data_IF_794759124095
#
_entry.id   IF_794759124095
#
_cell.length_a   1.000
_cell.length_b   1.000
_cell.length_c   1.000
_cell.angle_alpha   90.00
_cell.angle_beta   90.00
_cell.angle_gamma   90.00
#
_symmetry.space_group_name_H-M   'P 1'
#
loop_
_entity.id
_entity.type
_entity.pdbx_description
1 polymer ?
2 non-polymer ?
3 water ?
#
# COMPACT_ATOMS: atom_id res chain seq x y z
N UNK A 3 -14.13 3.41 -11.60
CA UNK A 3 -15.47 2.81 -11.29
C UNK A 3 -15.32 1.69 -10.25
N UNK A 4 -15.02 0.40 -10.59
CA UNK A 4 -15.05 -0.66 -9.60
C UNK A 4 -13.87 -0.50 -8.64
N UNK A 5 -14.09 -0.77 -7.36
CA UNK A 5 -13.01 -0.72 -6.34
C UNK A 5 -12.15 -1.99 -6.47
N UNK A 6 -11.00 -1.89 -7.12
CA UNK A 6 -10.09 -3.04 -7.35
C UNK A 6 -9.14 -3.20 -6.16
N UNK A 7 -8.52 -4.38 -5.98
CA UNK A 7 -7.49 -4.55 -4.97
C UNK A 7 -6.34 -3.54 -5.15
N UNK A 8 -5.95 -3.25 -6.38
CA UNK A 8 -4.86 -2.28 -6.66
C UNK A 8 -5.26 -0.88 -6.15
N UNK A 9 -6.51 -0.49 -6.33
CA UNK A 9 -7.02 0.85 -5.90
C UNK A 9 -7.21 0.86 -4.38
N UNK A 10 -7.69 -0.24 -3.81
CA UNK A 10 -7.77 -0.46 -2.35
C UNK A 10 -6.41 -0.07 -1.73
N UNK A 11 -5.35 -0.70 -2.21
CA UNK A 11 -3.95 -0.49 -1.74
C UNK A 11 -3.61 1.00 -1.84
N UNK A 12 -3.95 1.65 -2.94
CA UNK A 12 -3.63 3.09 -3.15
C UNK A 12 -4.43 3.92 -2.14
N UNK A 13 -5.71 3.64 -1.97
CA UNK A 13 -6.56 4.41 -0.99
C UNK A 13 -5.97 4.19 0.40
N UNK A 14 -5.61 2.97 0.74
CA UNK A 14 -5.14 2.69 2.13
C UNK A 14 -3.82 3.44 2.33
N UNK A 15 -2.93 3.36 1.35
CA UNK A 15 -1.59 4.00 1.42
C UNK A 15 -1.78 5.52 1.63
N UNK A 16 -2.66 6.16 0.83
CA UNK A 16 -3.01 7.59 0.96
C UNK A 16 -3.52 7.87 2.37
N UNK A 17 -4.50 7.11 2.83
CA UNK A 17 -5.18 7.36 4.13
C UNK A 17 -4.16 7.19 5.26
N UNK A 18 -3.26 6.20 5.15
CA UNK A 18 -2.22 5.93 6.19
C UNK A 18 -1.19 7.07 6.24
N UNK A 19 -0.85 7.66 5.10
CA UNK A 19 0.16 8.74 5.00
C UNK A 19 -0.45 10.12 5.33
N UNK A 20 -1.64 10.44 4.83
CA UNK A 20 -2.19 11.83 4.91
C UNK A 20 -3.27 11.96 5.99
N UNK A 21 -3.84 10.86 6.48
CA UNK A 21 -5.04 10.91 7.35
C UNK A 21 -4.89 9.95 8.55
N UNK A 22 -3.69 9.67 9.06
CA UNK A 22 -3.47 8.62 10.08
C UNK A 22 -4.39 8.84 11.29
N UNK A 23 -4.61 10.09 11.68
CA UNK A 23 -5.39 10.43 12.89
C UNK A 23 -6.86 10.09 12.63
N UNK A 24 -7.33 10.33 11.41
CA UNK A 24 -8.69 9.91 10.99
C UNK A 24 -8.86 8.40 11.21
N UNK A 25 -7.89 7.57 10.85
CA UNK A 25 -8.01 6.07 10.97
C UNK A 25 -8.03 5.63 12.44
N UNK A 26 -7.20 6.24 13.28
CA UNK A 26 -7.21 6.01 14.74
C UNK A 26 -8.63 6.31 15.26
N UNK A 27 -9.22 7.40 14.77
CA UNK A 27 -10.57 7.88 15.13
C UNK A 27 -11.62 6.83 14.72
N UNK A 28 -11.47 6.23 13.54
CA UNK A 28 -12.38 5.16 13.05
C UNK A 28 -12.34 3.98 14.04
N UNK A 29 -11.14 3.58 14.44
CA UNK A 29 -10.93 2.47 15.40
C UNK A 29 -11.61 2.79 16.74
N UNK A 30 -11.58 4.05 17.16
CA UNK A 30 -12.07 4.56 18.47
C UNK A 30 -13.59 4.51 18.50
N UNK A 31 -14.20 5.13 17.52
CA UNK A 31 -15.64 5.44 17.51
C UNK A 31 -16.36 4.27 16.84
N UNK A 32 -16.15 4.07 15.54
CA UNK A 32 -16.82 2.99 14.78
C UNK A 32 -16.42 1.62 15.37
N UNK A 33 -15.16 1.50 15.81
CA UNK A 33 -14.59 0.21 16.24
C UNK A 33 -14.58 0.05 17.75
N UNK A 34 -15.15 1.00 18.49
CA UNK A 34 -15.34 0.89 19.97
C UNK A 34 -14.05 0.43 20.64
N UNK A 35 -12.87 0.73 20.06
CA UNK A 35 -11.55 0.56 20.73
C UNK A 35 -11.29 1.83 21.55
N UNK A 36 -10.93 1.72 22.82
CA UNK A 36 -10.77 2.91 23.73
C UNK A 36 -9.29 3.22 23.98
N UNK A 37 -8.42 2.23 23.80
CA UNK A 37 -7.01 2.23 24.30
C UNK A 37 -6.06 2.62 23.17
N UNK A 38 -6.59 3.15 22.07
CA UNK A 38 -5.97 3.05 20.72
C UNK A 38 -4.80 4.02 20.65
N UNK A 39 -3.61 3.49 20.41
CA UNK A 39 -2.43 4.35 20.15
C UNK A 39 -2.53 4.80 18.69
N UNK A 40 -2.56 3.85 17.75
CA UNK A 40 -2.68 4.15 16.30
C UNK A 40 -3.37 2.98 15.55
N UNK A 41 -3.66 3.21 14.28
CA UNK A 41 -4.46 2.31 13.42
C UNK A 41 -4.12 2.60 11.97
N UNK A 42 -4.03 1.55 11.13
CA UNK A 42 -3.73 1.64 9.69
C UNK A 42 -4.87 0.96 8.93
N UNK A 43 -5.25 1.50 7.77
CA UNK A 43 -6.12 0.76 6.82
C UNK A 43 -5.28 -0.34 6.15
N UNK A 44 -5.85 -1.53 6.00
CA UNK A 44 -5.21 -2.72 5.37
C UNK A 44 -5.88 -3.03 4.03
N UNK A 45 -7.19 -2.81 3.93
CA UNK A 45 -7.97 -3.05 2.70
C UNK A 45 -9.26 -2.23 2.80
N UNK A 46 -9.80 -1.89 1.64
CA UNK A 46 -11.12 -1.24 1.52
C UNK A 46 -11.80 -1.87 0.31
N UNK A 47 -13.09 -2.11 0.39
CA UNK A 47 -13.90 -2.75 -0.66
C UNK A 47 -15.26 -2.05 -0.60
N UNK A 48 -16.16 -2.29 -1.57
CA UNK A 48 -17.40 -1.52 -1.63
C UNK A 48 -18.23 -1.57 -0.34
N UNK A 49 -18.11 -2.63 0.47
CA UNK A 49 -18.99 -2.86 1.65
C UNK A 49 -18.31 -2.53 2.99
N UNK A 50 -17.00 -2.25 3.01
CA UNK A 50 -16.32 -1.95 4.29
C UNK A 50 -14.81 -1.86 4.19
N UNK A 51 -14.17 -1.60 5.33
CA UNK A 51 -12.71 -1.39 5.45
C UNK A 51 -12.15 -2.19 6.61
N UNK A 52 -10.95 -2.71 6.41
CA UNK A 52 -10.22 -3.59 7.36
C UNK A 52 -9.13 -2.73 8.01
N UNK A 53 -9.00 -2.78 9.33
CA UNK A 53 -8.09 -1.91 10.13
C UNK A 53 -7.20 -2.79 11.01
N UNK A 54 -5.91 -2.43 11.17
CA UNK A 54 -5.00 -2.94 12.24
C UNK A 54 -4.99 -1.85 13.30
N UNK A 55 -5.33 -2.20 14.52
CA UNK A 55 -5.36 -1.25 15.66
C UNK A 55 -4.32 -1.69 16.68
N UNK A 56 -3.53 -0.75 17.16
CA UNK A 56 -2.52 -1.02 18.19
C UNK A 56 -3.02 -0.40 19.49
N UNK A 57 -3.22 -1.22 20.51
CA UNK A 57 -3.45 -0.75 21.90
C UNK A 57 -2.16 -0.98 22.68
N UNK A 58 -2.00 -0.35 23.85
CA UNK A 58 -0.80 -0.62 24.69
C UNK A 58 -0.62 -2.15 24.80
N UNK A 59 -1.73 -2.87 25.03
CA UNK A 59 -1.74 -4.33 25.05
C UNK A 59 -1.03 -4.92 23.84
N UNK A 60 -1.52 -4.63 22.63
CA UNK A 60 -0.91 -5.11 21.39
C UNK A 60 -1.72 -4.72 20.15
N UNK A 61 -1.82 -5.62 19.18
CA UNK A 61 -2.49 -5.31 17.89
C UNK A 61 -3.65 -6.28 17.63
N UNK A 62 -4.65 -5.81 16.89
CA UNK A 62 -5.81 -6.63 16.46
C UNK A 62 -6.35 -6.11 15.12
N UNK A 63 -6.99 -6.98 14.34
CA UNK A 63 -7.66 -6.58 13.08
C UNK A 63 -9.16 -6.46 13.33
N UNK A 64 -9.75 -5.39 12.82
CA UNK A 64 -11.22 -5.20 12.85
C UNK A 64 -11.70 -4.84 11.45
N UNK A 65 -12.98 -4.99 11.22
CA UNK A 65 -13.64 -4.53 9.99
C UNK A 65 -14.79 -3.61 10.36
N UNK A 66 -14.92 -2.52 9.60
CA UNK A 66 -16.08 -1.59 9.70
C UNK A 66 -16.87 -1.64 8.40
N UNK A 67 -18.14 -1.99 8.51
CA UNK A 67 -19.05 -2.14 7.36
C UNK A 67 -19.76 -0.80 7.14
N UNK A 68 -19.70 -0.25 5.93
CA UNK A 68 -20.41 0.99 5.56
C UNK A 68 -21.93 0.76 5.61
N UNK A 69 -22.68 1.80 5.91
CA UNK A 69 -24.16 1.81 5.92
C UNK A 69 -24.63 1.57 4.49
N UNK A 70 -24.04 2.29 3.53
CA UNK A 70 -24.36 2.21 2.08
C UNK A 70 -23.11 1.78 1.32
N UNK A 71 -23.19 0.72 0.48
CA UNK A 71 -22.04 0.32 -0.34
C UNK A 71 -21.49 1.49 -1.15
N UNK A 72 -20.17 1.57 -1.27
CA UNK A 72 -19.50 2.53 -2.19
C UNK A 72 -20.03 2.30 -3.61
N UNK A 73 -20.54 3.36 -4.23
CA UNK A 73 -21.01 3.36 -5.64
C UNK A 73 -19.79 3.07 -6.53
N UNK A 74 -18.64 3.71 -6.26
CA UNK A 74 -17.39 3.42 -7.03
C UNK A 74 -16.13 3.91 -6.31
N UNK A 75 -14.99 3.69 -6.94
CA UNK A 75 -13.63 3.99 -6.42
C UNK A 75 -13.48 5.50 -6.15
N UNK A 76 -14.05 6.35 -7.00
CA UNK A 76 -13.90 7.83 -6.97
C UNK A 76 -14.71 8.43 -5.82
N UNK A 77 -15.60 7.67 -5.19
CA UNK A 77 -16.44 8.13 -4.05
C UNK A 77 -15.74 7.83 -2.71
N UNK A 78 -14.75 6.93 -2.71
CA UNK A 78 -14.09 6.41 -1.49
C UNK A 78 -13.61 7.58 -0.61
N UNK A 79 -12.87 8.51 -1.19
CA UNK A 79 -12.18 9.58 -0.42
C UNK A 79 -13.21 10.46 0.27
N UNK A 80 -14.21 10.93 -0.48
CA UNK A 80 -15.23 11.84 0.08
C UNK A 80 -16.05 11.09 1.14
N UNK A 81 -16.21 9.79 1.00
CA UNK A 81 -16.95 8.97 2.01
C UNK A 81 -16.09 8.84 3.26
N UNK A 82 -14.78 8.62 3.10
CA UNK A 82 -13.86 8.50 4.25
C UNK A 82 -13.80 9.85 5.01
N UNK A 83 -13.61 10.96 4.29
CA UNK A 83 -13.57 12.34 4.86
C UNK A 83 -14.88 12.60 5.64
N UNK A 84 -16.03 12.22 5.09
CA UNK A 84 -17.34 12.46 5.76
C UNK A 84 -17.42 11.58 7.02
N UNK A 85 -16.88 10.36 6.94
CA UNK A 85 -16.94 9.43 8.10
C UNK A 85 -16.11 9.99 9.25
N UNK A 86 -14.94 10.55 8.94
CA UNK A 86 -14.07 11.24 9.91
C UNK A 86 -14.85 12.37 10.61
N UNK A 87 -15.70 13.10 9.88
CA UNK A 87 -16.53 14.19 10.46
C UNK A 87 -17.62 13.56 11.33
N UNK A 88 -18.40 12.62 10.78
CA UNK A 88 -19.35 11.75 11.53
C UNK A 88 -18.66 11.32 12.83
N UNK A 89 -17.42 10.83 12.77
CA UNK A 89 -16.71 10.23 13.93
C UNK A 89 -16.34 11.31 14.93
N UNK A 90 -15.82 12.45 14.48
CA UNK A 90 -15.38 13.55 15.39
C UNK A 90 -16.60 14.13 16.13
N UNK A 91 -17.81 13.95 15.58
CA UNK A 91 -19.07 14.61 16.03
C UNK A 91 -19.99 13.63 16.74
N UNK A 92 -19.44 12.68 17.51
CA UNK A 92 -20.25 11.69 18.28
C UNK A 92 -20.45 12.23 19.70
N UNK A 93 -19.41 12.79 20.30
CA UNK A 93 -19.52 13.50 21.60
C UNK A 93 -20.06 14.89 21.39
N UNK A 94 -21.35 15.01 21.05
CA UNK A 94 -21.96 16.31 20.63
C UNK A 94 -23.02 16.72 21.62
N UNK A 95 -24.30 16.60 21.26
CA UNK A 95 -25.46 17.06 22.07
C UNK A 95 -25.09 16.92 23.56
N UNK A 96 -24.73 15.71 24.01
CA UNK A 96 -24.43 15.44 25.45
C UNK A 96 -23.65 16.59 26.11
N UNK A 97 -22.76 17.27 25.35
CA UNK A 97 -21.86 18.35 25.82
C UNK A 97 -22.63 19.48 26.53
N UNK A 98 -23.78 19.90 25.99
CA UNK A 98 -24.59 21.02 26.53
C UNK A 98 -25.77 20.44 27.33
N UNK A 99 -25.90 19.12 27.34
CA UNK A 99 -27.02 18.43 28.02
C UNK A 99 -26.46 17.60 29.15
N UNK A 100 -25.48 18.12 29.89
CA UNK A 100 -25.02 17.47 31.15
C UNK A 100 -26.03 17.79 32.24
N UNK A 101 -26.49 16.74 32.96
CA UNK A 101 -27.33 16.81 34.19
C UNK A 101 -26.68 15.93 35.26
N UNK A 102 -27.07 16.07 36.53
CA UNK A 102 -26.43 15.39 37.69
C UNK A 102 -27.48 14.58 38.44
N UNK A 103 -27.15 13.36 38.90
CA UNK A 103 -28.17 12.49 39.56
C UNK A 103 -28.63 13.11 40.89
N UNK B 3 12.38 -7.20 -13.74
CA UNK B 3 13.71 -6.95 -13.06
C UNK B 3 13.57 -5.69 -12.22
N UNK B 4 13.49 -4.45 -12.79
CA UNK B 4 13.57 -3.23 -11.98
C UNK B 4 12.39 -3.05 -11.02
N UNK B 5 12.54 -2.07 -10.13
CA UNK B 5 11.65 -1.83 -8.97
C UNK B 5 10.65 -0.72 -9.29
N UNK B 6 9.51 -1.08 -9.89
CA UNK B 6 8.43 -0.11 -10.21
C UNK B 6 7.80 0.32 -8.88
N UNK B 7 7.34 1.58 -8.75
CA UNK B 7 6.61 2.03 -7.56
C UNK B 7 5.42 1.17 -7.11
N UNK B 8 4.81 0.39 -8.01
CA UNK B 8 3.72 -0.57 -7.70
C UNK B 8 4.27 -1.79 -6.96
N UNK B 9 5.48 -2.22 -7.29
CA UNK B 9 6.19 -3.34 -6.59
C UNK B 9 6.65 -2.82 -5.22
N UNK B 10 7.11 -1.58 -5.13
CA UNK B 10 7.45 -0.90 -3.86
C UNK B 10 6.21 -0.96 -2.97
N UNK B 11 5.06 -0.56 -3.53
CA UNK B 11 3.78 -0.51 -2.77
C UNK B 11 3.49 -1.90 -2.24
N UNK B 12 3.75 -2.93 -3.06
CA UNK B 12 3.42 -4.34 -2.70
C UNK B 12 4.43 -4.86 -1.66
N UNK B 13 5.72 -4.58 -1.85
CA UNK B 13 6.79 -4.97 -0.89
C UNK B 13 6.48 -4.35 0.48
N UNK B 14 6.21 -3.06 0.49
CA UNK B 14 5.96 -2.30 1.75
C UNK B 14 4.76 -2.91 2.46
N UNK B 15 3.69 -3.20 1.72
CA UNK B 15 2.45 -3.72 2.32
C UNK B 15 2.74 -5.09 2.93
N UNK B 16 3.42 -5.96 2.17
CA UNK B 16 3.81 -7.30 2.65
C UNK B 16 4.61 -7.18 3.95
N UNK B 17 5.56 -6.25 4.01
CA UNK B 17 6.51 -6.18 5.16
C UNK B 17 5.74 -5.63 6.36
N UNK B 18 4.85 -4.66 6.13
CA UNK B 18 3.99 -4.03 7.18
C UNK B 18 3.08 -5.11 7.77
N UNK B 19 2.57 -6.01 6.92
CA UNK B 19 1.59 -7.03 7.35
C UNK B 19 2.33 -8.16 8.06
N UNK B 20 3.46 -8.67 7.54
CA UNK B 20 4.04 -9.97 7.98
C UNK B 20 5.41 -9.81 8.67
N UNK B 21 5.93 -8.60 8.78
CA UNK B 21 7.29 -8.41 9.30
C UNK B 21 7.39 -7.06 10.02
N UNK B 22 6.38 -6.67 10.80
CA UNK B 22 6.31 -5.37 11.50
C UNK B 22 7.49 -5.27 12.49
N UNK B 23 7.96 -6.41 12.97
CA UNK B 23 9.05 -6.47 13.97
C UNK B 23 10.38 -6.17 13.28
N UNK B 24 10.60 -6.69 12.07
CA UNK B 24 11.81 -6.39 11.26
C UNK B 24 11.94 -4.88 11.04
N UNK B 25 10.81 -4.17 10.88
CA UNK B 25 10.82 -2.73 10.49
C UNK B 25 11.15 -1.84 11.70
N UNK B 26 10.51 -2.12 12.85
CA UNK B 26 10.87 -1.55 14.15
C UNK B 26 12.37 -1.76 14.37
N UNK B 27 12.86 -2.96 14.03
CA UNK B 27 14.28 -3.36 14.22
C UNK B 27 15.20 -2.60 13.25
N UNK B 28 14.80 -2.43 11.98
CA UNK B 28 15.51 -1.52 11.04
C UNK B 28 15.59 -0.11 11.68
N UNK B 29 14.45 0.42 12.14
CA UNK B 29 14.35 1.81 12.65
C UNK B 29 15.26 1.96 13.89
N UNK B 30 15.26 0.96 14.75
CA UNK B 30 16.02 0.90 16.02
C UNK B 30 17.53 0.94 15.71
N UNK B 31 17.98 0.06 14.84
CA UNK B 31 19.43 -0.19 14.59
C UNK B 31 19.91 0.75 13.50
N UNK B 32 19.49 0.55 12.24
CA UNK B 32 19.96 1.44 11.14
C UNK B 32 19.41 2.86 11.36
N UNK B 33 18.23 2.99 11.97
CA UNK B 33 17.58 4.29 12.20
C UNK B 33 18.10 4.97 13.45
N UNK B 34 18.88 4.26 14.25
CA UNK B 34 19.41 4.75 15.56
C UNK B 34 18.29 5.38 16.36
N UNK B 35 17.12 4.75 16.36
CA UNK B 35 15.91 5.25 17.06
C UNK B 35 15.78 4.48 18.37
N UNK B 36 15.26 5.14 19.41
CA UNK B 36 15.20 4.63 20.81
C UNK B 36 13.74 4.72 21.29
N UNK B 37 13.32 3.76 22.10
CA UNK B 37 11.90 3.68 22.56
C UNK B 37 11.02 3.76 21.31
N UNK B 38 11.47 3.11 20.23
CA UNK B 38 10.63 2.85 19.02
C UNK B 38 9.56 1.86 19.47
N UNK B 39 8.29 2.25 19.42
CA UNK B 39 7.16 1.35 19.77
C UNK B 39 6.78 0.54 18.52
N UNK B 40 6.80 1.18 17.34
CA UNK B 40 6.35 0.56 16.07
C UNK B 40 6.95 1.32 14.89
N UNK B 41 7.02 0.67 13.72
CA UNK B 41 7.50 1.30 12.47
C UNK B 41 6.86 0.63 11.23
N UNK B 42 6.61 1.41 10.19
CA UNK B 42 6.05 0.93 8.91
C UNK B 42 6.92 1.46 7.77
N UNK B 43 7.06 0.63 6.73
CA UNK B 43 7.63 1.06 5.43
C UNK B 43 6.57 1.88 4.70
N UNK B 44 6.98 2.98 4.05
CA UNK B 44 6.12 3.88 3.24
C UNK B 44 6.54 3.85 1.78
N UNK B 45 7.83 3.72 1.51
CA UNK B 45 8.37 3.51 0.17
C UNK B 45 9.66 2.71 0.28
N UNK B 46 9.96 2.00 -0.80
CA UNK B 46 11.30 1.44 -1.06
C UNK B 46 11.58 1.74 -2.52
N UNK B 47 12.83 2.02 -2.84
CA UNK B 47 13.32 2.24 -4.22
C UNK B 47 14.75 1.69 -4.19
N UNK B 48 15.47 1.69 -5.31
CA UNK B 48 16.77 1.02 -5.36
C UNK B 48 17.80 1.53 -4.33
N UNK B 49 17.70 2.78 -3.88
CA UNK B 49 18.74 3.41 -3.01
C UNK B 49 18.35 3.40 -1.51
N UNK B 50 17.07 3.18 -1.19
CA UNK B 50 16.71 3.09 0.24
C UNK B 50 15.22 3.00 0.46
N UNK B 51 14.83 3.16 1.71
CA UNK B 51 13.43 2.98 2.14
C UNK B 51 13.04 4.12 3.09
N UNK B 52 11.77 4.49 3.02
CA UNK B 52 11.13 5.50 3.90
C UNK B 52 10.37 4.73 4.97
N UNK B 53 10.68 5.02 6.22
CA UNK B 53 10.06 4.36 7.39
C UNK B 53 9.30 5.45 8.13
N UNK B 54 8.11 5.13 8.62
CA UNK B 54 7.39 5.98 9.61
C UNK B 54 7.61 5.32 10.96
N UNK B 55 8.16 6.09 11.89
CA UNK B 55 8.61 5.57 13.22
C UNK B 55 7.81 6.29 14.30
N UNK B 56 7.13 5.51 15.14
CA UNK B 56 6.33 5.99 16.31
C UNK B 56 7.17 5.78 17.58
N UNK B 57 7.31 6.85 18.36
CA UNK B 57 7.90 6.86 19.72
C UNK B 57 6.76 6.99 20.75
N UNK B 58 7.06 6.94 22.05
CA UNK B 58 6.03 6.87 23.12
C UNK B 58 5.19 8.15 23.16
N UNK B 59 5.59 9.23 22.48
CA UNK B 59 4.74 10.44 22.34
C UNK B 59 4.97 11.19 21.03
N UNK B 60 4.89 10.51 19.88
CA UNK B 60 4.95 11.15 18.54
C UNK B 60 5.45 10.21 17.45
N UNK B 61 5.43 10.69 16.19
CA UNK B 61 5.87 9.93 15.00
C UNK B 61 6.77 10.78 14.10
N UNK B 62 7.71 10.14 13.41
CA UNK B 62 8.58 10.81 12.41
C UNK B 62 8.75 9.89 11.20
N UNK B 63 9.17 10.47 10.08
CA UNK B 63 9.58 9.73 8.86
C UNK B 63 11.10 9.79 8.75
N UNK B 64 11.75 8.64 8.64
CA UNK B 64 13.22 8.52 8.37
C UNK B 64 13.45 7.80 7.04
N UNK B 65 14.64 8.02 6.51
CA UNK B 65 15.15 7.37 5.29
C UNK B 65 16.34 6.50 5.70
N UNK B 66 16.40 5.28 5.20
CA UNK B 66 17.61 4.43 5.35
C UNK B 66 18.17 4.13 3.96
N UNK B 67 19.37 4.62 3.71
CA UNK B 67 20.10 4.41 2.43
C UNK B 67 20.74 3.04 2.51
N UNK B 68 20.64 2.29 1.42
CA UNK B 68 21.29 0.96 1.29
C UNK B 68 22.76 1.18 0.93
N UNK B 69 23.63 0.38 1.54
CA UNK B 69 25.08 0.22 1.20
C UNK B 69 25.17 -0.17 -0.29
N UNK B 70 24.39 -1.16 -0.73
CA UNK B 70 24.32 -1.64 -2.14
C UNK B 70 22.98 -1.25 -2.76
N UNK B 71 22.90 -0.78 -4.03
CA UNK B 71 21.62 -0.52 -4.66
C UNK B 71 20.86 -1.82 -4.97
N UNK B 72 19.52 -1.77 -4.90
CA UNK B 72 18.64 -2.94 -5.15
C UNK B 72 18.43 -3.10 -6.66
N UNK B 73 19.05 -4.13 -7.25
CA UNK B 73 19.01 -4.43 -8.72
C UNK B 73 17.59 -4.85 -9.13
N UNK B 74 17.04 -5.92 -8.53
CA UNK B 74 15.83 -6.62 -9.04
C UNK B 74 14.83 -6.91 -7.92
N UNK B 75 13.62 -6.36 -8.07
CA UNK B 75 12.39 -6.74 -7.32
C UNK B 75 12.47 -8.18 -6.78
N UNK B 76 12.86 -9.17 -7.59
CA UNK B 76 12.83 -10.62 -7.25
C UNK B 76 13.78 -10.91 -6.06
N UNK B 77 14.65 -9.95 -5.71
CA UNK B 77 15.69 -10.10 -4.65
C UNK B 77 15.27 -9.36 -3.37
N UNK B 78 14.43 -8.34 -3.53
CA UNK B 78 14.12 -7.33 -2.52
C UNK B 78 13.74 -7.99 -1.19
N UNK B 79 12.94 -9.06 -1.23
CA UNK B 79 12.42 -9.76 -0.03
C UNK B 79 13.55 -10.55 0.66
N UNK B 80 14.46 -11.16 -0.09
CA UNK B 80 15.60 -11.96 0.46
C UNK B 80 16.61 -10.98 1.09
N UNK B 81 16.78 -9.80 0.48
CA UNK B 81 17.73 -8.74 0.94
C UNK B 81 17.16 -8.10 2.22
N UNK B 82 15.87 -7.75 2.24
CA UNK B 82 15.22 -7.18 3.45
C UNK B 82 15.26 -8.15 4.63
N UNK B 83 15.06 -9.45 4.36
CA UNK B 83 15.16 -10.54 5.38
C UNK B 83 16.61 -10.63 5.87
N UNK B 84 17.60 -10.41 4.98
CA UNK B 84 19.04 -10.45 5.33
C UNK B 84 19.42 -9.21 6.15
N UNK B 85 18.86 -8.05 5.79
CA UNK B 85 19.03 -6.79 6.55
C UNK B 85 18.43 -6.95 7.95
N UNK B 86 17.28 -7.61 8.08
CA UNK B 86 16.67 -7.88 9.40
C UNK B 86 17.62 -8.74 10.24
N UNK B 87 18.32 -9.72 9.64
CA UNK B 87 19.29 -10.61 10.36
C UNK B 87 20.51 -9.79 10.75
N UNK B 88 21.11 -9.09 9.78
CA UNK B 88 22.25 -8.16 9.99
C UNK B 88 21.90 -7.14 11.09
N UNK B 89 20.72 -6.53 11.04
CA UNK B 89 20.24 -5.60 12.11
C UNK B 89 20.16 -6.32 13.46
N UNK B 90 19.75 -7.60 13.50
CA UNK B 90 19.63 -8.38 14.79
C UNK B 90 21.02 -8.43 15.45
N UNK B 91 22.00 -8.87 14.65
CA UNK B 91 23.45 -9.07 14.96
C UNK B 91 24.09 -7.78 15.48
N UNK B 92 23.88 -6.66 14.78
CA UNK B 92 24.52 -5.36 15.10
C UNK B 92 23.89 -4.79 16.37
N UNK B 93 22.58 -4.95 16.56
CA UNK B 93 21.87 -4.52 17.78
C UNK B 93 22.38 -5.26 19.01
N UNK B 94 22.58 -6.57 18.86
CA UNK B 94 23.12 -7.53 19.86
C UNK B 94 24.52 -7.08 20.32
N UNK B 95 25.46 -6.93 19.38
CA UNK B 95 26.85 -6.44 19.63
C UNK B 95 26.83 -5.09 20.37
N UNK B 96 26.03 -4.10 19.94
CA UNK B 96 25.96 -2.73 20.55
C UNK B 96 25.47 -2.78 22.01
N UNK B 97 24.36 -3.48 22.24
CA UNK B 97 23.74 -3.68 23.57
C UNK B 97 24.79 -4.27 24.52
N UNK B 98 25.71 -5.10 24.01
CA UNK B 98 26.79 -5.72 24.80
C UNK B 98 27.85 -4.69 25.20
N UNK B 99 27.98 -3.61 24.44
CA UNK B 99 29.16 -2.69 24.55
C UNK B 99 28.80 -1.49 25.46
N UNK B 100 28.17 -1.75 26.62
CA UNK B 100 27.75 -0.68 27.57
C UNK B 100 28.83 -0.49 28.64
N UNK B 101 29.39 0.72 28.71
CA UNK B 101 30.37 1.17 29.73
C UNK B 101 29.79 2.36 30.49
N UNK B 102 30.40 2.65 31.64
CA UNK B 102 29.94 3.64 32.62
C UNK B 102 31.06 4.64 32.88
N UNK B 103 30.74 5.93 32.77
CA UNK B 103 31.51 7.02 33.39
C UNK B 103 31.72 6.69 34.88
N UNK C 3 13.10 -34.28 -2.76
CA UNK C 3 13.96 -34.06 -3.97
C UNK C 3 14.10 -32.56 -4.24
N UNK C 4 15.27 -32.08 -4.77
CA UNK C 4 15.43 -30.67 -5.14
C UNK C 4 14.66 -30.36 -6.43
N UNK C 5 14.20 -29.11 -6.59
CA UNK C 5 13.20 -28.72 -7.63
C UNK C 5 13.88 -28.53 -8.98
N UNK C 6 13.94 -29.59 -9.77
CA UNK C 6 14.38 -29.53 -11.18
C UNK C 6 13.15 -29.22 -12.02
N UNK C 7 13.36 -28.63 -13.22
CA UNK C 7 12.25 -28.32 -14.13
C UNK C 7 11.35 -29.53 -14.43
N UNK C 8 11.92 -30.74 -14.43
CA UNK C 8 11.16 -32.00 -14.65
C UNK C 8 10.24 -32.25 -13.43
N UNK C 9 10.70 -31.88 -12.22
CA UNK C 9 9.90 -32.05 -10.96
C UNK C 9 8.78 -30.99 -10.93
N UNK C 10 9.11 -29.73 -11.18
CA UNK C 10 8.14 -28.62 -11.41
C UNK C 10 7.04 -29.11 -12.34
N UNK C 11 7.44 -29.68 -13.48
CA UNK C 11 6.47 -30.13 -14.52
C UNK C 11 5.46 -31.08 -13.84
N UNK C 12 5.89 -32.00 -12.98
CA UNK C 12 4.96 -33.04 -12.42
C UNK C 12 4.06 -32.41 -11.35
N UNK C 13 4.63 -31.52 -10.54
CA UNK C 13 3.91 -30.81 -9.44
C UNK C 13 2.81 -29.95 -10.07
N UNK C 14 3.18 -29.15 -11.06
CA UNK C 14 2.22 -28.26 -11.76
C UNK C 14 1.12 -29.10 -12.37
N UNK C 15 1.53 -30.16 -13.05
CA UNK C 15 0.60 -31.05 -13.79
C UNK C 15 -0.44 -31.56 -12.80
N UNK C 16 0.00 -32.04 -11.66
CA UNK C 16 -0.94 -32.61 -10.68
C UNK C 16 -1.83 -31.47 -10.17
N UNK C 17 -1.24 -30.36 -9.79
CA UNK C 17 -2.03 -29.22 -9.28
C UNK C 17 -3.05 -28.82 -10.35
N UNK C 18 -2.62 -28.74 -11.59
CA UNK C 18 -3.46 -28.25 -12.72
C UNK C 18 -4.60 -29.24 -12.95
N UNK C 19 -4.37 -30.53 -12.72
CA UNK C 19 -5.40 -31.60 -12.86
C UNK C 19 -6.28 -31.66 -11.61
N UNK C 20 -5.70 -31.67 -10.41
CA UNK C 20 -6.42 -32.12 -9.19
C UNK C 20 -6.78 -30.94 -8.27
N UNK C 21 -6.30 -29.72 -8.55
CA UNK C 21 -6.39 -28.58 -7.60
C UNK C 21 -6.56 -27.26 -8.35
N UNK C 22 -7.29 -27.24 -9.44
CA UNK C 22 -7.47 -26.03 -10.27
C UNK C 22 -8.16 -24.94 -9.45
N UNK C 23 -9.00 -25.28 -8.47
CA UNK C 23 -9.76 -24.24 -7.73
C UNK C 23 -8.80 -23.53 -6.77
N UNK C 24 -7.74 -24.23 -6.35
CA UNK C 24 -6.67 -23.68 -5.48
C UNK C 24 -5.82 -22.67 -6.27
N UNK C 25 -5.49 -23.02 -7.51
CA UNK C 25 -4.63 -22.19 -8.39
C UNK C 25 -5.34 -20.87 -8.69
N UNK C 26 -6.63 -20.93 -8.93
CA UNK C 26 -7.49 -19.74 -9.14
C UNK C 26 -7.52 -18.92 -7.84
N UNK C 27 -7.60 -19.59 -6.70
CA UNK C 27 -7.59 -18.94 -5.37
C UNK C 27 -6.24 -18.25 -5.12
N UNK C 28 -5.11 -18.87 -5.48
CA UNK C 28 -3.79 -18.22 -5.40
C UNK C 28 -3.88 -16.89 -6.14
N UNK C 29 -4.35 -16.95 -7.38
CA UNK C 29 -4.31 -15.82 -8.35
C UNK C 29 -5.25 -14.70 -7.88
N UNK C 30 -6.36 -15.05 -7.26
CA UNK C 30 -7.37 -14.05 -6.81
C UNK C 30 -6.83 -13.36 -5.56
N UNK C 31 -6.24 -14.11 -4.62
CA UNK C 31 -5.90 -13.59 -3.26
C UNK C 31 -4.48 -13.04 -3.30
N UNK C 32 -3.51 -13.92 -3.50
CA UNK C 32 -2.08 -13.55 -3.53
C UNK C 32 -1.83 -12.64 -4.74
N UNK C 33 -2.34 -13.03 -5.91
CA UNK C 33 -2.09 -12.35 -7.19
C UNK C 33 -2.98 -11.13 -7.40
N UNK C 34 -4.00 -10.93 -6.54
CA UNK C 34 -4.92 -9.76 -6.59
C UNK C 34 -5.66 -9.69 -7.93
N UNK C 35 -5.72 -10.78 -8.68
CA UNK C 35 -6.43 -10.79 -9.99
C UNK C 35 -7.93 -10.88 -9.72
N UNK C 36 -8.74 -10.21 -10.53
CA UNK C 36 -10.23 -10.27 -10.43
C UNK C 36 -10.81 -10.67 -11.80
N UNK C 37 -12.00 -11.26 -11.78
CA UNK C 37 -12.70 -11.74 -13.01
C UNK C 37 -11.75 -12.74 -13.71
N UNK C 38 -11.29 -13.71 -12.93
CA UNK C 38 -10.36 -14.77 -13.42
C UNK C 38 -11.27 -15.91 -13.88
N UNK C 39 -11.11 -16.28 -15.15
CA UNK C 39 -11.76 -17.47 -15.76
C UNK C 39 -11.22 -18.70 -15.03
N UNK C 40 -9.95 -19.01 -15.29
CA UNK C 40 -9.16 -20.05 -14.57
C UNK C 40 -7.70 -19.60 -14.54
N UNK C 41 -6.82 -20.45 -14.00
CA UNK C 41 -5.38 -20.20 -13.82
C UNK C 41 -4.65 -21.55 -13.68
N UNK C 42 -3.43 -21.64 -14.21
CA UNK C 42 -2.60 -22.86 -14.19
C UNK C 42 -1.25 -22.48 -13.60
N UNK C 43 -0.65 -23.36 -12.82
CA UNK C 43 0.80 -23.25 -12.51
C UNK C 43 1.57 -23.67 -13.76
N UNK C 44 2.47 -22.82 -14.24
CA UNK C 44 3.34 -23.13 -15.39
C UNK C 44 4.68 -23.65 -14.87
N UNK C 45 5.07 -23.23 -13.67
CA UNK C 45 6.37 -23.58 -13.07
C UNK C 45 6.36 -23.24 -11.58
N UNK C 46 7.17 -23.98 -10.83
CA UNK C 46 7.40 -23.76 -9.38
C UNK C 46 8.88 -24.00 -9.15
N UNK C 47 9.48 -23.21 -8.26
CA UNK C 47 10.91 -23.29 -7.91
C UNK C 47 11.04 -22.93 -6.44
N UNK C 48 12.22 -23.14 -5.82
CA UNK C 48 12.36 -22.89 -4.39
C UNK C 48 11.78 -21.53 -3.92
N UNK C 49 11.84 -20.49 -4.74
CA UNK C 49 11.51 -19.11 -4.30
C UNK C 49 10.08 -18.69 -4.68
N UNK C 50 9.39 -19.44 -5.54
CA UNK C 50 8.06 -19.00 -6.00
C UNK C 50 7.50 -19.86 -7.12
N UNK C 51 6.30 -19.52 -7.56
CA UNK C 51 5.56 -20.25 -8.62
C UNK C 51 5.06 -19.23 -9.64
N UNK C 52 5.11 -19.61 -10.92
CA UNK C 52 4.58 -18.80 -12.04
C UNK C 52 3.22 -19.36 -12.39
N UNK C 53 2.23 -18.49 -12.47
CA UNK C 53 0.82 -18.79 -12.81
C UNK C 53 0.47 -18.14 -14.15
N UNK C 54 -0.34 -18.80 -14.96
CA UNK C 54 -0.99 -18.15 -16.13
C UNK C 54 -2.44 -17.91 -15.73
N UNK C 55 -2.87 -16.65 -15.74
CA UNK C 55 -4.22 -16.23 -15.28
C UNK C 55 -5.00 -15.72 -16.50
N UNK C 56 -6.19 -16.25 -16.73
CA UNK C 56 -7.07 -15.81 -17.85
C UNK C 56 -8.21 -15.01 -17.24
N UNK C 57 -8.46 -13.83 -17.80
CA UNK C 57 -9.61 -12.97 -17.42
C UNK C 57 -10.54 -12.86 -18.64
N UNK C 58 -11.80 -12.48 -18.42
CA UNK C 58 -12.85 -12.34 -19.47
C UNK C 58 -12.16 -11.93 -20.79
N UNK C 59 -11.43 -10.80 -20.77
CA UNK C 59 -10.59 -10.32 -21.89
C UNK C 59 -9.53 -11.33 -22.29
N UNK C 60 -8.37 -11.31 -21.63
CA UNK C 60 -7.20 -12.10 -22.07
C UNK C 60 -6.55 -12.90 -20.95
N UNK C 61 -5.31 -13.33 -21.20
CA UNK C 61 -4.45 -14.08 -20.25
C UNK C 61 -3.29 -13.17 -19.82
N UNK C 62 -2.68 -13.48 -18.67
CA UNK C 62 -1.41 -12.86 -18.20
C UNK C 62 -0.70 -13.85 -17.28
N UNK C 63 0.64 -13.77 -17.23
CA UNK C 63 1.52 -14.57 -16.35
C UNK C 63 1.84 -13.73 -15.10
N UNK C 64 1.58 -14.23 -13.90
CA UNK C 64 2.03 -13.59 -12.61
C UNK C 64 3.00 -14.54 -11.90
N UNK C 65 3.83 -14.00 -11.01
CA UNK C 65 4.68 -14.81 -10.09
C UNK C 65 4.25 -14.55 -8.63
N UNK C 66 4.20 -15.61 -7.82
CA UNK C 66 3.97 -15.49 -6.35
C UNK C 66 5.22 -16.00 -5.64
N UNK C 67 5.87 -15.13 -4.88
CA UNK C 67 7.15 -15.42 -4.19
C UNK C 67 6.79 -16.00 -2.82
N UNK C 68 7.43 -17.12 -2.45
CA UNK C 68 7.17 -17.80 -1.15
C UNK C 68 7.83 -16.99 -0.05
N UNK C 69 7.19 -16.96 1.11
CA UNK C 69 7.74 -16.40 2.37
C UNK C 69 9.14 -17.00 2.58
N UNK C 70 9.21 -18.33 2.63
CA UNK C 70 10.47 -19.09 2.86
C UNK C 70 10.82 -19.82 1.58
N UNK C 71 12.10 -19.86 1.18
CA UNK C 71 12.50 -20.73 0.09
C UNK C 71 12.17 -22.18 0.45
N UNK C 72 11.75 -22.97 -0.54
CA UNK C 72 11.45 -24.41 -0.35
C UNK C 72 12.76 -25.16 -0.16
N UNK C 73 12.77 -26.16 0.72
CA UNK C 73 14.03 -26.82 1.13
C UNK C 73 14.05 -28.27 0.63
N UNK C 74 13.08 -28.67 -0.20
CA UNK C 74 13.06 -30.03 -0.82
C UNK C 74 12.83 -31.09 0.26
N UNK C 75 13.60 -31.06 1.37
CA UNK C 75 13.38 -31.95 2.56
C UNK C 75 11.96 -31.74 3.09
N UNK C 76 11.36 -30.60 2.77
CA UNK C 76 9.91 -30.32 3.01
C UNK C 76 9.17 -30.60 1.69
N UNK C 77 8.00 -31.22 1.78
CA UNK C 77 7.18 -31.54 0.58
C UNK C 77 6.79 -30.22 -0.06
N UNK C 78 6.05 -30.28 -1.15
CA UNK C 78 5.52 -29.07 -1.83
C UNK C 78 4.02 -29.21 -1.99
N UNK C 79 3.54 -30.43 -2.30
CA UNK C 79 2.08 -30.74 -2.36
C UNK C 79 1.46 -30.23 -1.05
N UNK C 80 2.08 -30.54 0.09
CA UNK C 80 1.52 -30.20 1.42
C UNK C 80 1.64 -28.69 1.64
N UNK C 81 2.74 -28.11 1.15
CA UNK C 81 3.01 -26.64 1.27
C UNK C 81 1.96 -25.84 0.50
N UNK C 82 1.72 -26.24 -0.75
CA UNK C 82 0.72 -25.62 -1.65
C UNK C 82 -0.69 -25.73 -1.06
N UNK C 83 -0.97 -26.81 -0.32
CA UNK C 83 -2.28 -27.05 0.36
C UNK C 83 -2.38 -26.06 1.51
N UNK C 84 -1.30 -25.88 2.26
CA UNK C 84 -1.24 -24.91 3.37
C UNK C 84 -1.53 -23.51 2.82
N UNK C 85 -0.88 -23.17 1.71
CA UNK C 85 -1.06 -21.88 0.98
C UNK C 85 -2.53 -21.76 0.52
N UNK C 86 -3.15 -22.85 0.10
CA UNK C 86 -4.58 -22.85 -0.29
C UNK C 86 -5.46 -22.46 0.92
N UNK C 87 -5.18 -23.01 2.11
CA UNK C 87 -5.89 -22.70 3.38
C UNK C 87 -5.68 -21.22 3.71
N UNK C 88 -4.41 -20.80 3.77
CA UNK C 88 -3.98 -19.44 4.19
C UNK C 88 -4.67 -18.40 3.30
N UNK C 89 -4.93 -18.73 2.04
CA UNK C 89 -5.63 -17.85 1.08
C UNK C 89 -7.09 -17.67 1.48
N UNK C 90 -7.87 -18.76 1.65
CA UNK C 90 -9.26 -18.67 2.18
C UNK C 90 -9.27 -17.87 3.49
N UNK C 91 -8.21 -18.00 4.28
CA UNK C 91 -8.11 -17.40 5.64
C UNK C 91 -7.94 -15.88 5.58
N UNK C 92 -7.36 -15.34 4.49
CA UNK C 92 -7.09 -13.87 4.35
C UNK C 92 -8.44 -13.13 4.45
N UNK C 93 -8.45 -12.03 5.20
CA UNK C 93 -9.66 -11.24 5.49
C UNK C 93 -10.42 -11.76 6.70
N UNK C 94 -10.43 -13.09 6.94
CA UNK C 94 -11.27 -13.78 7.96
C UNK C 94 -10.94 -13.24 9.35
N UNK C 95 -9.66 -13.02 9.63
CA UNK C 95 -9.14 -12.38 10.87
C UNK C 95 -9.95 -11.10 11.21
N UNK C 96 -10.04 -10.18 10.26
CA UNK C 96 -10.65 -8.82 10.43
C UNK C 96 -12.18 -8.89 10.50
N UNK C 97 -12.77 -9.75 9.67
CA UNK C 97 -14.24 -9.92 9.47
C UNK C 97 -14.84 -10.62 10.68
N UNK C 98 -14.00 -11.20 11.54
CA UNK C 98 -14.39 -11.76 12.87
C UNK C 98 -14.76 -10.61 13.81
N UNK C 99 -14.11 -9.45 13.67
CA UNK C 99 -14.38 -8.28 14.56
C UNK C 99 -15.08 -7.21 13.72
N UNK C 100 -16.32 -7.53 13.31
CA UNK C 100 -17.18 -6.70 12.41
C UNK C 100 -17.90 -5.65 13.26
N UNK C 101 -17.86 -4.39 12.82
CA UNK C 101 -18.52 -3.23 13.45
C UNK C 101 -19.32 -2.57 12.34
N UNK C 102 -20.23 -1.64 12.64
CA UNK C 102 -21.11 -1.00 11.64
C UNK C 102 -20.99 0.50 11.81
N UNK C 103 -20.92 1.28 10.72
CA UNK C 103 -21.20 2.74 10.84
C UNK C 103 -22.73 2.87 10.94
N UNK D 3 -18.38 30.11 -9.39
CA UNK D 3 -17.97 30.12 -10.84
C UNK D 3 -17.72 28.66 -11.27
N UNK D 4 -18.77 27.90 -11.64
CA UNK D 4 -18.61 26.46 -11.91
C UNK D 4 -17.71 26.18 -13.13
N UNK D 5 -16.80 25.20 -12.99
CA UNK D 5 -15.90 24.68 -14.05
C UNK D 5 -16.73 24.03 -15.16
N UNK D 6 -16.47 24.37 -16.43
CA UNK D 6 -17.23 23.88 -17.63
C UNK D 6 -16.29 23.17 -18.58
N UNK D 7 -16.81 22.42 -19.58
CA UNK D 7 -15.97 21.77 -20.58
C UNK D 7 -15.03 22.72 -21.34
N UNK D 8 -15.55 23.91 -21.65
CA UNK D 8 -14.80 25.01 -22.30
C UNK D 8 -13.61 25.36 -21.41
N UNK D 9 -13.89 25.67 -20.15
CA UNK D 9 -12.85 26.19 -19.22
C UNK D 9 -11.78 25.11 -19.06
N UNK D 10 -12.24 23.87 -18.89
CA UNK D 10 -11.38 22.67 -18.76
C UNK D 10 -10.39 22.61 -19.93
N UNK D 11 -10.91 22.81 -21.14
CA UNK D 11 -10.11 22.78 -22.38
C UNK D 11 -8.99 23.80 -22.26
N UNK D 12 -9.36 24.98 -21.79
CA UNK D 12 -8.44 26.15 -21.78
C UNK D 12 -7.41 25.93 -20.67
N UNK D 13 -7.84 25.42 -19.53
CA UNK D 13 -6.88 25.15 -18.42
C UNK D 13 -5.84 24.17 -18.95
N UNK D 14 -6.30 23.10 -19.57
CA UNK D 14 -5.46 22.00 -20.13
C UNK D 14 -4.50 22.58 -21.17
N UNK D 15 -5.01 23.35 -22.13
CA UNK D 15 -4.16 24.01 -23.15
C UNK D 15 -3.10 24.87 -22.45
N UNK D 16 -3.50 25.74 -21.52
CA UNK D 16 -2.54 26.62 -20.79
C UNK D 16 -1.46 25.75 -20.13
N UNK D 17 -1.85 24.70 -19.42
CA UNK D 17 -0.87 23.94 -18.61
C UNK D 17 0.07 23.19 -19.56
N UNK D 18 -0.48 22.71 -20.65
CA UNK D 18 0.31 21.94 -21.64
C UNK D 18 1.30 22.88 -22.33
N UNK D 19 0.88 24.09 -22.68
CA UNK D 19 1.75 25.02 -23.44
C UNK D 19 2.79 25.60 -22.49
N UNK D 20 2.45 25.92 -21.25
CA UNK D 20 3.29 26.82 -20.42
C UNK D 20 3.85 26.10 -19.19
N UNK D 21 3.30 24.96 -18.81
CA UNK D 21 3.67 24.28 -17.55
C UNK D 21 3.90 22.80 -17.83
N UNK D 22 4.56 22.48 -18.93
CA UNK D 22 4.77 21.09 -19.41
C UNK D 22 5.53 20.29 -18.35
N UNK D 23 6.53 20.89 -17.72
CA UNK D 23 7.35 20.21 -16.68
C UNK D 23 6.45 19.79 -15.51
N UNK D 24 5.41 20.56 -15.20
CA UNK D 24 4.53 20.36 -14.02
C UNK D 24 3.69 19.11 -14.24
N UNK D 25 3.21 18.93 -15.46
CA UNK D 25 2.36 17.76 -15.82
C UNK D 25 3.17 16.47 -15.72
N UNK D 26 4.43 16.49 -16.17
CA UNK D 26 5.35 15.34 -16.08
C UNK D 26 5.57 14.99 -14.60
N UNK D 27 5.78 16.01 -13.79
CA UNK D 27 5.94 15.88 -12.31
C UNK D 27 4.70 15.22 -11.71
N UNK D 28 3.51 15.67 -12.09
CA UNK D 28 2.22 15.10 -11.60
C UNK D 28 2.22 13.57 -11.89
N UNK D 29 2.48 13.24 -13.15
CA UNK D 29 2.45 11.85 -13.69
C UNK D 29 3.49 11.01 -12.95
N UNK D 30 4.68 11.56 -12.75
CA UNK D 30 5.83 10.86 -12.15
C UNK D 30 5.50 10.61 -10.69
N UNK D 31 5.10 11.64 -9.97
CA UNK D 31 5.00 11.60 -8.49
C UNK D 31 3.64 11.05 -8.06
N UNK D 32 2.56 11.76 -8.38
CA UNK D 32 1.19 11.34 -8.00
C UNK D 32 0.77 10.10 -8.77
N UNK D 33 1.12 10.02 -10.06
CA UNK D 33 0.64 8.97 -10.97
C UNK D 33 1.54 7.76 -11.00
N UNK D 34 2.70 7.82 -10.31
CA UNK D 34 3.71 6.74 -10.16
C UNK D 34 4.18 6.27 -11.55
N UNK D 35 4.17 7.15 -12.55
CA UNK D 35 4.54 6.74 -13.93
C UNK D 35 6.06 6.84 -14.05
N UNK D 36 6.64 5.83 -14.69
CA UNK D 36 8.11 5.61 -14.75
C UNK D 36 8.55 5.72 -16.22
N UNK D 37 9.78 6.18 -16.45
CA UNK D 37 10.36 6.44 -17.81
C UNK D 37 9.25 7.01 -18.71
N UNK D 38 8.83 8.25 -18.43
CA UNK D 38 7.68 8.92 -19.09
C UNK D 38 8.23 9.81 -20.23
N UNK D 39 7.75 9.59 -21.45
CA UNK D 39 8.26 10.27 -22.67
C UNK D 39 7.41 11.53 -22.90
N UNK D 40 6.08 11.43 -22.81
CA UNK D 40 5.16 12.60 -22.86
C UNK D 40 4.05 12.48 -21.79
N UNK D 41 3.60 13.62 -21.30
CA UNK D 41 2.46 13.77 -20.35
C UNK D 41 1.68 15.03 -20.69
N UNK D 42 0.37 14.93 -20.92
CA UNK D 42 -0.52 16.08 -21.18
C UNK D 42 -1.83 15.95 -20.42
N UNK D 43 -2.35 17.06 -19.88
CA UNK D 43 -3.72 17.11 -19.31
C UNK D 43 -4.70 16.93 -20.46
N UNK D 44 -5.65 16.03 -20.32
CA UNK D 44 -6.77 15.82 -21.27
C UNK D 44 -8.00 16.60 -20.77
N UNK D 45 -8.24 16.59 -19.46
CA UNK D 45 -9.44 17.18 -18.84
C UNK D 45 -9.21 17.42 -17.36
N UNK D 46 -9.90 18.43 -16.82
CA UNK D 46 -9.93 18.77 -15.37
C UNK D 46 -11.38 19.03 -14.98
N UNK D 47 -11.76 18.59 -13.79
CA UNK D 47 -13.10 18.83 -13.22
C UNK D 47 -12.89 19.09 -11.73
N UNK D 48 -13.94 19.41 -10.95
CA UNK D 48 -13.76 19.82 -9.57
C UNK D 48 -13.02 18.81 -8.69
N UNK D 49 -13.13 17.52 -9.02
CA UNK D 49 -12.65 16.44 -8.13
C UNK D 49 -11.32 15.87 -8.63
N UNK D 50 -10.88 16.22 -9.84
CA UNK D 50 -9.65 15.63 -10.38
C UNK D 50 -9.34 16.04 -11.80
N UNK D 51 -8.24 15.47 -12.29
CA UNK D 51 -7.68 15.75 -13.63
C UNK D 51 -7.26 14.43 -14.27
N UNK D 52 -7.42 14.37 -15.58
CA UNK D 52 -7.11 13.22 -16.44
C UNK D 52 -5.86 13.62 -17.22
N UNK D 53 -4.90 12.69 -17.24
CA UNK D 53 -3.59 12.84 -17.91
C UNK D 53 -3.44 11.69 -18.89
N UNK D 54 -2.97 11.99 -20.09
CA UNK D 54 -2.53 10.99 -21.07
C UNK D 54 -1.02 10.93 -20.97
N UNK D 55 -0.49 9.72 -20.78
CA UNK D 55 0.96 9.52 -20.54
C UNK D 55 1.46 8.48 -21.54
N UNK D 56 2.55 8.80 -22.23
CA UNK D 56 3.33 7.85 -23.06
C UNK D 56 4.53 7.43 -22.21
N UNK D 57 4.69 6.12 -21.96
CA UNK D 57 5.83 5.59 -21.18
C UNK D 57 6.81 4.89 -22.12
N UNK D 58 6.34 3.82 -22.78
CA UNK D 58 7.20 3.00 -23.68
C UNK D 58 6.52 2.89 -25.04
N UNK D 59 6.43 4.01 -25.76
CA UNK D 59 5.72 4.07 -27.07
C UNK D 59 4.22 4.01 -26.88
N UNK D 60 3.74 3.25 -25.89
CA UNK D 60 2.30 3.09 -25.57
C UNK D 60 1.78 4.14 -24.63
N UNK D 61 0.52 4.54 -24.78
CA UNK D 61 -0.11 5.60 -23.96
C UNK D 61 -1.30 5.05 -23.15
N UNK D 62 -1.50 5.62 -21.95
CA UNK D 62 -2.71 5.43 -21.11
C UNK D 62 -3.20 6.76 -20.52
N UNK D 63 -4.47 6.80 -20.13
CA UNK D 63 -5.08 7.89 -19.35
C UNK D 63 -5.04 7.51 -17.87
N UNK D 64 -4.43 8.35 -17.02
CA UNK D 64 -4.48 8.20 -15.54
C UNK D 64 -5.28 9.37 -14.98
N UNK D 65 -5.92 9.17 -13.83
CA UNK D 65 -6.66 10.26 -13.17
C UNK D 65 -5.96 10.52 -11.84
N UNK D 66 -5.78 11.80 -11.50
CA UNK D 66 -5.32 12.23 -10.14
C UNK D 66 -6.48 12.92 -9.42
N UNK D 67 -6.97 12.32 -8.34
CA UNK D 67 -8.12 12.89 -7.57
C UNK D 67 -7.57 13.95 -6.61
N UNK D 68 -8.21 15.12 -6.52
CA UNK D 68 -7.76 16.19 -5.59
C UNK D 68 -8.11 15.81 -4.14
N UNK D 69 -7.21 16.12 -3.22
CA UNK D 69 -7.52 16.04 -1.78
C UNK D 69 -8.85 16.77 -1.54
N UNK D 70 -9.07 17.90 -2.24
CA UNK D 70 -10.26 18.77 -2.06
C UNK D 70 -10.91 19.09 -3.39
N UNK D 71 -12.25 19.02 -3.49
CA UNK D 71 -12.96 19.60 -4.63
C UNK D 71 -12.49 21.05 -4.85
N UNK D 72 -12.24 21.42 -6.10
CA UNK D 72 -12.02 22.83 -6.50
C UNK D 72 -13.29 23.63 -6.23
N UNK D 73 -13.22 24.70 -5.43
CA UNK D 73 -14.42 25.53 -5.16
C UNK D 73 -14.95 26.04 -6.50
N UNK D 74 -14.07 26.57 -7.36
CA UNK D 74 -14.50 27.14 -8.65
C UNK D 74 -13.33 27.22 -9.61
N UNK D 75 -13.64 27.57 -10.86
CA UNK D 75 -12.74 27.66 -12.04
C UNK D 75 -11.53 28.54 -11.73
N UNK D 76 -11.75 29.64 -11.02
CA UNK D 76 -10.72 30.68 -10.71
C UNK D 76 -9.67 30.09 -9.76
N UNK D 77 -9.98 29.01 -9.03
CA UNK D 77 -8.99 28.36 -8.14
C UNK D 77 -8.05 27.42 -8.91
N UNK D 78 -8.39 27.00 -10.12
CA UNK D 78 -7.72 25.86 -10.79
C UNK D 78 -6.19 26.10 -10.86
N UNK D 79 -5.82 27.22 -11.47
CA UNK D 79 -4.41 27.58 -11.78
C UNK D 79 -3.58 27.60 -10.48
N UNK D 80 -4.11 28.18 -9.42
CA UNK D 80 -3.31 28.34 -8.18
C UNK D 80 -3.19 26.96 -7.54
N UNK D 81 -4.23 26.12 -7.65
CA UNK D 81 -4.17 24.77 -7.04
C UNK D 81 -3.12 23.94 -7.81
N UNK D 82 -3.14 24.02 -9.14
CA UNK D 82 -2.21 23.22 -9.96
C UNK D 82 -0.79 23.71 -9.66
N UNK D 83 -0.56 25.02 -9.55
CA UNK D 83 0.81 25.53 -9.24
C UNK D 83 1.24 24.95 -7.89
N UNK D 84 0.41 25.08 -6.84
CA UNK D 84 0.73 24.57 -5.48
C UNK D 84 0.98 23.06 -5.56
N UNK D 85 0.22 22.36 -6.38
CA UNK D 85 0.29 20.89 -6.48
C UNK D 85 1.65 20.53 -7.11
N UNK D 86 2.20 21.39 -7.97
CA UNK D 86 3.54 21.20 -8.56
C UNK D 86 4.62 21.43 -7.48
N UNK D 87 4.44 22.37 -6.57
CA UNK D 87 5.38 22.55 -5.43
C UNK D 87 5.28 21.32 -4.52
N UNK D 88 4.05 20.89 -4.23
CA UNK D 88 3.78 19.75 -3.32
C UNK D 88 4.51 18.53 -3.84
N UNK D 89 4.45 18.32 -5.16
CA UNK D 89 4.99 17.13 -5.85
C UNK D 89 6.52 17.17 -5.81
N UNK D 90 7.11 18.36 -5.94
CA UNK D 90 8.60 18.54 -5.89
C UNK D 90 9.11 18.16 -4.49
N UNK D 91 8.21 18.13 -3.51
CA UNK D 91 8.54 18.08 -2.06
C UNK D 91 8.24 16.72 -1.43
N UNK D 92 7.65 15.76 -2.16
CA UNK D 92 7.42 14.39 -1.62
C UNK D 92 8.75 13.64 -1.63
N UNK D 93 8.98 12.79 -0.61
CA UNK D 93 10.26 12.10 -0.38
C UNK D 93 11.11 12.85 0.64
N UNK D 94 11.15 14.18 0.54
CA UNK D 94 12.08 15.10 1.30
C UNK D 94 12.00 14.85 2.80
N UNK D 95 13.18 14.64 3.43
CA UNK D 95 13.33 14.33 4.87
C UNK D 95 14.07 15.49 5.55
N UNK D 96 13.79 15.69 6.85
CA UNK D 96 14.31 16.82 7.66
C UNK D 96 15.84 16.82 7.68
N UNK D 97 16.49 15.73 7.26
CA UNK D 97 17.96 15.52 7.29
C UNK D 97 18.29 14.69 8.53
N UNK D 98 18.00 15.22 9.72
CA UNK D 98 18.06 14.49 11.01
C UNK D 98 17.36 13.14 10.83
N UNK D 99 16.64 12.95 9.71
CA UNK D 99 15.90 11.70 9.42
C UNK D 99 16.56 10.89 8.29
N UNK D 100 17.82 11.16 7.95
CA UNK D 100 18.60 10.40 6.93
C UNK D 100 19.64 9.54 7.63
N UNK D 101 19.59 8.22 7.40
CA UNK D 101 20.51 7.21 7.97
C UNK D 101 21.06 6.28 6.88
N UNK D 102 21.92 5.36 7.32
CA UNK D 102 22.72 4.49 6.41
C UNK D 102 22.84 3.10 7.02
N UNK D 103 22.56 2.09 6.21
CA UNK D 103 22.83 0.66 6.50
C UNK D 103 24.27 0.44 7.00
#
# INVERSE_FOLDING_TARGET
MADPLTPAISDRICKHMNEDHASAIALYAQVFGQQTDVTMAQMQAIDPTGMDLVVESEGGSKTIRIEFEQPLKDSEDAHQVLIAMAKQARSVGKNSAENLYFQ
MADPLTPAISDRICKHMNEDHASAIALYAQVFGQQTDVTMAQMQAIDPTGMDLVVESEGGSKTIRIEFEQPLKDSEDAHQVLIAMAKQARSVGKNSAENLYFQ
MADPLTPAISDRICKHMNEDHASAIALYAQVFGQQTDVTMAQMQAIDPTGMDLVVESEGGSKTIRIEFEQPLKDSEDAHQVLIAMAKQARSVGKNSAENLYFQ
MADPLTPAISDRICKHMNEDHASAIALYAQVFGQQTDVTMAQMQAIDPTGMDLVVESEGGSKTIRIEFEQPLKDSEDAHQVLIAMAKQARSVGKNSAENLYFQ
#
